data_IF_796360901478
#
_entry.id   IF_796360901478
#
_cell.length_a   1.000
_cell.length_b   1.000
_cell.length_c   1.000
_cell.angle_alpha   90.00
_cell.angle_beta   90.00
_cell.angle_gamma   90.00
#
_symmetry.space_group_name_H-M   'P 1'
#
loop_
_entity.id
_entity.type
_entity.pdbx_description
1 polymer ?
#
# COMPACT_ATOMS: atom_id res chain seq x y z
N UNK A 1 -8.22 2.98 9.77
CA UNK A 1 -9.12 2.57 8.97
C UNK A 1 -8.50 3.73 7.63
N UNK A 2 -9.08 3.03 6.04
CA UNK A 2 -8.96 4.11 5.08
C UNK A 2 -10.29 3.39 4.17
N UNK A 3 -10.23 4.69 2.62
CA UNK A 3 -10.76 4.53 1.52
C UNK A 3 -10.22 4.85 0.33
N UNK A 4 -10.64 4.38 -0.81
CA UNK A 4 -10.40 4.61 -1.93
C UNK A 4 -10.79 5.79 -2.37
N UNK A 5 -10.26 6.57 -3.01
CA UNK A 5 -11.16 7.80 -3.82
C UNK A 5 -10.45 8.26 -5.27
N UNK A 6 -9.31 7.35 -5.48
CA UNK A 6 -8.67 7.87 -6.27
C UNK A 6 -9.29 7.61 -7.38
N UNK A 7 -8.79 8.93 -8.84
CA UNK A 7 -9.38 9.08 -10.42
C UNK A 7 -7.99 9.48 -10.84
N UNK A 8 -7.87 8.93 -11.86
CA UNK A 8 -7.23 9.61 -13.17
C UNK A 8 -8.36 9.03 -14.38
N UNK A 9 -8.10 10.69 -15.35
CA UNK A 9 -9.12 10.99 -16.91
C UNK A 9 -10.01 10.47 -16.80
N UNK A 10 -10.93 11.42 -15.44
CA UNK A 10 -12.24 11.08 -15.23
C UNK A 10 -12.28 9.59 -15.36
N UNK A 11 -11.56 8.53 -14.40
CA UNK A 11 -12.07 7.73 -14.04
C UNK A 11 -11.71 7.16 -12.98
N UNK A 12 -12.77 6.82 -12.10
CA UNK A 12 -12.90 5.96 -10.52
C UNK A 12 -11.87 4.72 -10.42
N UNK A 13 -10.96 4.43 -9.63
CA UNK A 13 -10.11 3.47 -9.37
C UNK A 13 -10.96 2.81 -8.08
N UNK A 14 -11.19 1.47 -8.39
CA UNK A 14 -11.79 0.40 -6.76
C UNK A 14 -10.63 -0.30 -6.69
N UNK A 15 -10.63 -0.93 -5.67
CA UNK A 15 -10.34 -2.11 -5.09
C UNK A 15 -9.85 -3.07 -5.97
N UNK A 16 -9.10 -4.34 -5.72
CA UNK A 16 -9.07 -5.19 -6.24
C UNK A 16 -8.84 -6.10 -5.12
N UNK A 17 -9.06 -6.89 -4.38
CA UNK A 17 -8.42 -8.05 -3.30
C UNK A 17 -7.97 -7.09 -2.22
N UNK A 18 -6.78 -7.32 -1.83
CA UNK A 18 -6.31 -7.54 -0.58
C UNK A 18 -5.73 -6.16 -0.25
N UNK A 19 -5.75 -5.21 1.08
CA UNK A 19 -4.85 -4.00 0.99
C UNK A 19 -3.58 -4.69 2.03
N UNK A 20 -2.42 -4.28 1.64
CA UNK A 20 -1.50 -4.98 2.74
C UNK A 20 -0.26 -4.04 3.02
N UNK A 21 -0.41 -4.06 4.29
CA UNK A 21 0.77 -3.32 5.58
C UNK A 21 1.71 -3.78 5.24
N UNK A 22 3.10 -2.64 5.10
CA UNK A 22 3.80 -3.50 5.23
C UNK A 22 4.96 -2.48 6.71
N UNK A 23 5.67 -3.03 7.56
CA UNK A 23 6.34 -2.15 8.54
C UNK A 23 7.30 -0.96 7.88
N UNK A 24 7.55 -0.49 7.94
CA UNK A 24 8.39 1.21 7.68
C UNK A 24 9.81 0.63 7.96
N UNK A 25 11.15 -0.06 7.69
CA UNK A 25 12.76 -0.22 7.94
C UNK A 25 13.27 -0.25 7.05
N UNK A 26 14.56 0.41 7.31
CA UNK A 26 15.43 0.79 6.46
C UNK A 26 15.40 -0.15 5.16
N UNK A 27 15.62 -1.93 5.10
CA UNK A 27 15.23 -2.47 4.38
C UNK A 27 14.09 -2.43 3.12
N UNK A 28 12.75 -2.43 4.41
CA UNK A 28 11.60 -1.87 3.14
C UNK A 28 11.78 -0.98 2.24
N UNK A 29 11.79 0.22 3.09
CA UNK A 29 12.36 1.65 2.66
C UNK A 29 12.47 1.67 1.32
N UNK A 30 13.69 0.66 1.15
CA UNK A 30 14.98 0.78 0.32
C UNK A 30 13.84 0.07 -1.11
N UNK A 31 13.44 -0.81 -0.66
CA UNK A 31 12.38 -1.81 -1.72
C UNK A 31 11.18 -1.04 -2.13
N UNK A 32 10.33 -0.21 -1.15
CA UNK A 32 9.54 0.72 -1.37
C UNK A 32 10.08 1.40 -2.59
N UNK A 33 11.21 2.49 -2.65
CA UNK A 33 11.70 3.04 -3.14
C UNK A 33 12.08 2.56 -4.68
N UNK A 34 12.79 1.33 -4.71
CA UNK A 34 12.57 0.89 -6.13
C UNK A 34 11.66 0.37 -6.68
N UNK A 35 10.96 -0.43 -6.13
CA UNK A 35 9.28 -0.64 -6.71
C UNK A 35 8.41 0.87 -7.26
N UNK A 36 8.09 1.48 -6.58
CA UNK A 36 7.27 3.10 -6.53
C UNK A 36 7.85 4.02 -6.84
N UNK A 37 9.08 4.18 -6.66
CA UNK A 37 9.97 5.37 -6.78
C UNK A 37 9.70 6.51 -6.00
N UNK A 38 9.47 6.23 -5.08
CA UNK A 38 9.13 6.86 -3.55
C UNK A 38 8.39 6.07 -2.47
N UNK A 39 9.08 6.48 -1.12
CA UNK A 39 8.60 6.27 -0.10
C UNK A 39 7.53 7.07 0.78
N UNK A 40 6.47 8.02 0.15
CA UNK A 40 5.83 8.66 -0.24
C UNK A 40 4.52 8.34 -0.02
N UNK A 41 4.33 8.78 -0.83
CA UNK A 41 2.88 8.24 -1.93
C UNK A 41 3.44 8.22 -3.26
N UNK A 42 2.47 7.11 -3.96
CA UNK A 42 2.54 6.80 -5.23
C UNK A 42 1.65 6.22 -6.06
N UNK A 43 1.09 6.23 -7.57
CA UNK A 43 0.42 5.12 -8.03
C UNK A 43 1.19 4.90 -9.40
N UNK A 44 1.09 3.35 -9.70
CA UNK A 44 2.21 2.80 -10.68
C UNK A 44 1.35 1.86 -10.91
N UNK A 45 1.27 1.72 -12.41
CA UNK A 45 0.94 0.65 -13.13
C UNK A 45 1.25 -0.78 -12.50
N UNK A 46 0.51 -1.60 -12.18
CA UNK A 46 1.01 -3.07 -11.75
C UNK A 46 1.47 -3.78 -12.82
N UNK A 47 1.71 -3.75 -13.83
CA UNK A 47 2.98 -4.40 -14.72
C UNK A 47 4.19 -3.69 -14.56
N UNK A 48 4.21 -2.28 -14.16
CA UNK A 48 5.68 -1.71 -14.22
C UNK A 48 6.33 -2.16 -12.12
N UNK A 49 5.24 -2.23 -11.70
CA UNK A 49 5.57 -3.09 -10.21
C UNK A 49 6.06 -4.28 -10.52
N UNK A 50 5.66 -5.16 -11.00
CA UNK A 50 6.58 -6.43 -11.72
C UNK A 50 7.34 -6.31 -12.01
N UNK A 51 7.74 -5.76 -13.03
CA UNK A 51 8.96 -5.39 -14.21
C UNK A 51 10.14 -5.00 -13.26
N UNK A 52 10.04 -4.53 -11.53
CA UNK A 52 11.22 -4.01 -10.82
C UNK A 52 11.41 -4.56 -10.05
N UNK A 53 11.21 -6.00 -10.02
CA UNK A 53 11.20 -6.90 -9.44
C UNK A 53 12.47 -6.88 -8.45
N UNK A 54 12.87 -6.57 -7.38
CA UNK A 54 13.86 -6.96 -6.49
C UNK A 54 13.71 -8.23 -5.82
N UNK A 55 15.54 -8.55 -5.63
CA UNK A 55 15.44 -9.76 -4.49
C UNK A 55 15.27 -9.46 -3.50
N UNK A 56 14.66 -10.83 -2.63
CA UNK A 56 14.38 -10.55 -1.30
C UNK A 56 15.84 -11.09 -0.50
N UNK A 57 16.15 -10.13 -0.41
CA UNK A 57 17.79 -10.71 0.65
C UNK A 57 17.58 -10.75 2.16
N UNK A 58 16.35 -10.06 2.56
CA UNK A 58 15.79 -10.46 3.58
C UNK A 58 14.54 -10.67 3.86
N UNK A 59 14.50 -11.33 3.88
CA UNK A 59 12.27 -11.24 3.54
C UNK A 59 11.52 -11.80 4.87
N UNK A 60 12.58 -11.58 5.80
CA UNK A 60 12.06 -11.51 7.54
C UNK A 60 10.68 -10.70 8.13
N UNK A 61 10.79 -9.40 7.19
CA UNK A 61 9.94 -8.53 7.41
C UNK A 61 8.38 -8.98 6.62
N UNK A 62 8.26 -10.21 6.30
CA UNK A 62 7.43 -10.78 5.61
C UNK A 62 6.59 -11.38 7.10
N UNK A 63 6.92 -11.27 7.87
CA UNK A 63 6.30 -12.13 9.21
C UNK A 63 5.53 -10.73 9.76
N UNK A 64 5.98 -9.60 9.55
CA UNK A 64 4.93 -8.85 10.05
C UNK A 64 4.35 -7.82 9.45
N UNK A 65 3.75 -8.20 7.67
CA UNK A 65 3.00 -7.63 6.72
C UNK A 65 1.71 -8.14 7.21
N UNK A 66 0.65 -6.95 7.30
CA UNK A 66 -1.00 -7.35 7.00
C UNK A 66 -1.58 -6.94 6.23
N UNK A 67 -2.37 -8.08 6.15
CA UNK A 67 -3.50 -7.83 5.23
C UNK A 67 -4.95 -8.09 5.74
N UNK A 68 -5.14 -7.27 4.80
CA UNK A 68 -7.08 -6.94 4.80
C UNK A 68 -7.53 -6.79 3.71
N UNK A 69 -9.17 -6.89 3.69
CA UNK A 69 -9.94 -7.12 2.40
C UNK A 69 -10.27 -5.59 2.21
N UNK A 70 -10.62 -5.15 0.93
CA UNK A 70 -11.06 -4.17 0.82
C UNK A 70 -12.58 -4.71 0.29
N UNK A 71 -13.33 -3.65 0.87
CA UNK A 71 -14.63 -4.02 0.17
C UNK A 71 -15.59 -2.64 0.12
N UNK A 72 -15.96 -1.87 -0.85
CA UNK A 72 -16.81 -0.89 -1.06
C UNK A 72 -15.39 0.19 -0.78
N UNK A 73 -14.42 -0.15 -1.46
CA UNK A 73 -13.42 1.10 -1.89
C UNK A 73 -12.94 1.15 0.08
N UNK A 74 -13.49 0.38 0.96
CA UNK A 74 -12.87 0.65 2.44
C UNK A 74 -11.94 -0.47 2.67
N UNK A 75 -11.22 -0.42 3.93
CA UNK A 75 -10.35 -1.14 4.82
C UNK A 75 -9.70 -0.52 6.12
N UNK A 76 -9.50 -1.13 6.88
CA UNK A 76 -9.33 -1.57 8.38
C UNK A 76 -8.58 -1.84 8.62
N UNK A 77 -7.32 -1.75 9.75
CA UNK A 77 -6.61 -2.25 10.40
C UNK A 77 -6.62 -2.28 12.00
N UNK A 78 -6.41 -3.39 12.84
CA UNK A 78 -7.11 -2.77 14.11
C UNK A 78 -5.44 -3.59 15.02
N UNK A 79 -5.14 -3.08 16.18
CA UNK A 79 -4.49 -3.65 16.84
C UNK A 79 -2.34 -3.34 15.74
N UNK A 80 -2.71 -2.41 14.99
CA UNK A 80 -1.29 -1.89 15.00
C UNK A 80 -0.05 -1.49 16.12
N UNK A 81 1.07 -1.87 15.81
CA UNK A 81 1.82 -1.42 17.04
C UNK A 81 2.69 -0.02 16.29
N UNK A 82 3.01 0.86 17.06
CA UNK A 82 3.48 2.16 17.12
C UNK A 82 4.51 2.08 16.00
N UNK A 83 4.08 3.57 14.91
CA UNK A 83 5.21 3.22 13.56
C UNK A 83 5.18 3.74 12.45
N UNK A 84 6.40 3.19 11.61
CA UNK A 84 5.86 3.46 10.01
C UNK A 84 5.54 2.52 9.37
N UNK A 85 4.36 2.60 8.65
CA UNK A 85 3.94 1.54 7.59
C UNK A 85 3.77 2.19 6.50
N UNK A 86 4.11 1.11 5.66
CA UNK A 86 4.01 1.64 3.85
C UNK A 86 2.46 0.93 3.13
N UNK A 87 1.48 1.12 3.31
CA UNK A 87 0.10 0.81 2.57
C UNK A 87 0.02 0.39 0.94
N UNK A 88 -0.02 -0.84 0.47
CA UNK A 88 0.09 -0.69 -0.78
C UNK A 88 -1.62 -1.17 -0.80
N UNK A 89 -2.18 -0.55 -2.26
CA UNK A 89 -3.45 -1.38 -2.66
C UNK A 89 -3.48 -1.17 -4.18
N UNK A 90 -3.74 -2.35 -4.70
CA UNK A 90 -4.09 -2.63 -5.77
C UNK A 90 -5.07 -2.31 -6.11
N UNK A 91 -5.58 -1.20 -7.25
CA UNK A 91 -7.19 -0.77 -7.82
C UNK A 91 -6.94 -1.19 -9.41
N UNK A 92 -8.00 -0.96 -9.16
CA UNK A 92 -8.39 -1.34 -10.95
C UNK A 92 -9.34 -0.23 -11.74
N UNK A 93 -9.57 0.18 -12.80
CA UNK A 93 -10.47 0.93 -13.28
C UNK A 93 -10.73 0.35 -15.18
N UNK A 94 -11.92 -1.06 -14.67
CA UNK A 94 -11.81 -1.62 -16.45
C UNK A 94 -10.58 -2.43 -16.26
N UNK A 95 -9.84 -2.47 -17.28
CA UNK A 95 -8.44 -2.75 -17.92
C UNK A 95 -7.00 -2.32 -17.63
N UNK A 96 -7.03 -0.98 -16.91
CA UNK A 96 -6.18 -0.80 -16.31
C UNK A 96 -5.60 -0.65 -14.66
N UNK A 97 -5.10 -1.58 -14.33
CA UNK A 97 -4.55 -2.21 -13.00
C UNK A 97 -3.47 -1.22 -12.35
N UNK A 98 -3.59 -0.52 -11.35
CA UNK A 98 -2.40 0.50 -10.90
C UNK A 98 -2.45 0.04 -9.33
N UNK A 99 -1.47 0.01 -8.78
CA UNK A 99 -0.93 -0.26 -7.50
C UNK A 99 -0.72 1.25 -6.65
N UNK A 100 -1.10 1.80 -5.50
CA UNK A 100 -1.31 2.68 -5.05
C UNK A 100 -0.25 2.31 -3.18
N UNK A 101 0.49 3.21 -3.57
CA UNK A 101 0.93 3.31 -2.32
C UNK A 101 1.34 4.79 -1.46
N UNK A 102 1.37 4.25 -0.10
CA UNK A 102 1.13 5.45 0.96
C UNK A 102 1.67 5.44 2.16
N UNK A 103 2.80 6.14 2.50
CA UNK A 103 3.38 5.96 4.28
C UNK A 103 2.69 6.59 5.08
N UNK A 104 2.33 5.83 6.23
CA UNK A 104 1.58 5.84 7.36
C UNK A 104 2.35 5.36 8.67
N UNK A 105 1.71 6.37 9.76
CA UNK A 105 2.75 6.66 11.05
C UNK A 105 1.64 6.26 11.87
N UNK A 106 1.66 5.30 12.89
CA UNK A 106 0.81 4.85 13.73
C UNK A 106 1.48 5.17 15.26
N UNK A 107 0.28 5.98 15.95
CA UNK A 107 0.92 6.29 17.45
C UNK A 107 0.05 6.22 18.44
N UNK A 108 0.33 6.25 19.49
CA UNK A 108 -0.30 5.62 20.96
C UNK A 108 -2.11 4.83 20.81
N UNK A 109 -2.06 4.01 19.49
CA UNK A 109 -3.45 3.76 19.56
C UNK A 109 -4.51 4.78 18.94
N UNK A 110 -4.32 5.77 18.65
CA UNK A 110 -4.63 6.65 17.54
C UNK A 110 -5.06 6.12 16.25
N UNK A 111 -6.08 5.87 16.33
CA UNK A 111 -7.15 6.15 14.74
C UNK A 111 -6.45 6.99 13.83
N UNK A 112 -6.10 6.35 12.69
CA UNK A 112 -5.23 7.36 11.48
C UNK A 112 -6.43 6.90 10.03
N UNK A 113 -6.70 8.12 9.80
CA UNK A 113 -7.70 7.81 8.66
C UNK A 113 -6.51 8.51 7.50
N UNK A 114 -6.95 7.93 6.02
CA UNK A 114 -5.80 7.87 5.02
C UNK A 114 -7.03 7.57 3.99
N UNK A 115 -6.98 8.64 2.90
CA UNK A 115 -7.61 8.75 1.56
C UNK A 115 -6.94 8.71 0.32
N UNK A 116 -7.38 7.63 -0.74
CA UNK A 116 -6.07 7.42 -1.67
C UNK A 116 -6.76 7.40 -3.01
#
# INVERSE_FOLDING_TARGET
QGQIAFARDGKAFDCVASVGLTPDTPYTRARIRTLYGSTQRAAVPAAVVRARTVADANADYRNYVRSERCENGRFRFDGLPDGGWFLIVPVTSGDAPLVLMQSVQTRGGRAVSVTL
#
